data_IF_281760979951
#
_entry.id   IF_281760979951
#
_cell.length_a   1.000
_cell.length_b   1.000
_cell.length_c   1.000
_cell.angle_alpha   90.00
_cell.angle_beta   90.00
_cell.angle_gamma   90.00
#
_symmetry.space_group_name_H-M   'P 1'
#
loop_
_entity.id
_entity.type
_entity.pdbx_description
1 polymer ?
#
# COMPACT_ATOMS: atom_id res chain seq x y z
N UNK A 1 16.01 4.08 -3.76
CA UNK A 1 15.08 3.43 -4.54
C UNK A 1 15.48 2.34 -5.54
N UNK A 2 15.03 1.36 -6.48
CA UNK A 2 15.12 0.78 -7.66
C UNK A 2 14.62 1.78 -8.70
N UNK A 3 14.08 2.47 -8.71
CA UNK A 3 13.28 3.20 -9.51
C UNK A 3 13.97 4.50 -9.83
N UNK A 4 14.43 4.91 -9.04
CA UNK A 4 15.39 6.31 -8.81
C UNK A 4 16.29 6.66 -9.89
N UNK A 5 17.11 6.09 -10.15
CA UNK A 5 18.20 6.53 -10.98
C UNK A 5 17.86 5.98 -12.54
N UNK A 6 16.76 5.19 -12.47
CA UNK A 6 16.16 4.65 -14.27
C UNK A 6 15.50 6.20 -14.42
N UNK A 7 14.44 6.56 -13.43
CA UNK A 7 14.01 8.02 -13.24
C UNK A 7 14.67 9.03 -13.80
N UNK A 8 15.75 8.74 -13.20
CA UNK A 8 17.18 10.56 -13.33
C UNK A 8 17.69 10.17 -14.60
N UNK A 9 18.14 9.06 -15.11
CA UNK A 9 18.35 8.91 -16.30
C UNK A 9 17.46 9.25 -17.55
N UNK A 10 16.18 9.23 -17.15
CA UNK A 10 15.19 9.70 -18.32
C UNK A 10 14.20 11.09 -18.03
N UNK A 11 15.47 11.62 -16.76
CA UNK A 11 14.64 12.87 -16.66
C UNK A 11 13.32 13.10 -16.15
N UNK A 12 12.88 12.25 -15.27
CA UNK A 12 11.60 12.11 -14.76
C UNK A 12 11.32 12.91 -13.53
N UNK A 13 10.37 13.87 -13.91
CA UNK A 13 10.48 14.59 -12.68
C UNK A 13 10.05 14.49 -11.28
N UNK A 14 10.48 14.45 -10.02
CA UNK A 14 9.73 14.05 -8.69
C UNK A 14 8.32 13.57 -8.75
N UNK A 15 7.52 15.07 -8.79
CA UNK A 15 6.37 14.97 -9.31
C UNK A 15 5.40 14.05 -9.30
N UNK A 16 6.12 13.18 -10.81
CA UNK A 16 5.56 12.50 -11.91
C UNK A 16 5.88 11.06 -10.76
N UNK A 17 7.00 11.24 -10.21
CA UNK A 17 7.02 9.83 -9.36
C UNK A 17 6.35 9.38 -8.35
N UNK A 18 6.55 10.43 -7.40
CA UNK A 18 4.94 10.80 -6.79
C UNK A 18 3.75 10.56 -6.96
N UNK A 19 3.08 11.11 -8.20
CA UNK A 19 2.09 10.81 -8.68
C UNK A 19 1.75 9.51 -8.90
N UNK A 20 2.75 8.72 -9.60
CA UNK A 20 2.73 7.11 -10.14
C UNK A 20 2.59 6.03 -8.53
N UNK A 21 3.41 6.55 -7.54
CA UNK A 21 3.66 5.80 -6.40
C UNK A 21 2.07 5.90 -5.78
N UNK A 22 1.38 7.44 -5.39
CA UNK A 22 0.69 7.82 -4.85
C UNK A 22 -0.83 7.00 -5.46
N UNK A 23 -0.92 7.15 -6.82
CA UNK A 23 -2.00 6.40 -7.92
C UNK A 23 -1.53 4.72 -7.76
N UNK A 24 -0.75 4.26 -7.52
CA UNK A 24 -0.81 2.66 -7.39
C UNK A 24 -0.97 1.99 -5.95
N UNK A 25 -0.29 2.83 -5.29
CA UNK A 25 0.02 1.71 -4.12
C UNK A 25 -1.00 1.39 -2.74
N UNK A 26 -2.10 2.47 -3.08
CA UNK A 26 -3.44 2.42 -2.66
C UNK A 26 -4.56 1.36 -3.16
N UNK A 27 -4.49 1.79 -4.55
CA UNK A 27 -5.42 0.96 -5.56
C UNK A 27 -5.34 -0.58 -5.80
N UNK A 28 -3.98 -0.80 -6.17
CA UNK A 28 -3.40 -1.97 -5.84
C UNK A 28 -3.34 -2.91 -5.06
N UNK A 29 -3.19 -2.11 -3.79
CA UNK A 29 -3.24 -3.23 -2.80
C UNK A 29 -4.60 -3.69 -2.51
N UNK A 30 -5.54 -2.88 -2.43
CA UNK A 30 -7.03 -3.19 -2.11
C UNK A 30 -7.35 -3.77 -3.21
N UNK A 31 -6.96 -4.53 -4.31
CA UNK A 31 -7.24 -5.26 -5.88
C UNK A 31 -6.29 -6.45 -5.66
N UNK A 32 -5.74 -6.40 -4.65
CA UNK A 32 -4.89 -7.67 -4.53
C UNK A 32 -5.60 -8.46 -3.46
N UNK A 33 -6.31 -10.00 -3.52
CA UNK A 33 -7.11 -10.95 -2.46
C UNK A 33 -6.15 -11.34 -1.68
N UNK A 34 -5.08 -10.98 -1.37
CA UNK A 34 -3.80 -11.56 0.19
C UNK A 34 -2.94 -10.46 0.49
N UNK A 35 -3.60 -9.27 0.49
CA UNK A 35 -3.32 -7.76 0.58
C UNK A 35 -3.37 -7.76 2.08
N UNK A 36 -3.08 -7.10 3.33
CA UNK A 36 -2.94 -6.61 4.62
C UNK A 36 -4.78 -6.34 4.49
N UNK A 37 -4.63 -5.44 3.54
CA UNK A 37 -5.93 -4.87 3.45
C UNK A 37 -7.48 -5.71 3.05
N UNK A 38 -7.56 -6.64 1.82
CA UNK A 38 -8.16 -7.73 1.94
C UNK A 38 -8.08 -8.66 3.55
N UNK A 39 -7.36 -8.51 4.14
CA UNK A 39 -7.56 -9.52 4.97
C UNK A 39 -8.41 -8.65 5.82
N UNK A 40 -8.17 -7.32 6.27
CA UNK A 40 -8.72 -6.30 7.17
C UNK A 40 -10.05 -5.97 6.93
N UNK A 41 -10.57 -5.59 5.19
CA UNK A 41 -12.31 -5.74 5.17
C UNK A 41 -12.61 -7.37 5.25
N UNK A 42 -12.19 -8.19 5.26
CA UNK A 42 -13.22 -9.37 5.64
C UNK A 42 -12.94 -9.95 7.00
N UNK A 43 -12.03 -9.26 7.58
CA UNK A 43 -12.20 -9.47 9.13
C UNK A 43 -13.51 -8.38 9.58
N UNK A 44 -13.65 -7.15 8.55
CA UNK A 44 -14.85 -6.54 9.26
C UNK A 44 -16.41 -6.86 8.31
N UNK A 45 -16.32 -7.15 7.34
CA UNK A 45 -17.29 -8.31 6.57
C UNK A 45 -17.89 -9.51 7.69
N UNK A 46 -16.61 -10.12 8.03
CA UNK A 46 -17.23 -11.48 9.18
C UNK A 46 -18.14 -10.71 10.33
N UNK A 47 -17.59 -9.26 10.94
CA UNK A 47 -18.43 -8.98 11.67
C UNK A 47 -19.78 -8.75 11.31
N UNK A 48 -20.24 -7.90 10.34
CA UNK A 48 -21.74 -7.77 9.62
C UNK A 48 -22.75 -9.17 9.62
N UNK A 49 -22.50 -10.27 9.69
CA UNK A 49 -23.03 -11.44 9.41
C UNK A 49 -23.69 -11.70 8.49
N UNK A 50 -23.21 -11.39 7.04
CA UNK A 50 -23.47 -10.92 5.98
C UNK A 50 -23.11 -12.57 5.41
N UNK A 51 -22.08 -12.63 5.92
CA UNK A 51 -21.23 -14.36 5.47
C UNK A 51 -22.33 -15.73 5.34
N UNK A 52 -22.56 -15.97 4.47
CA UNK A 52 -23.61 -17.37 4.14
C UNK A 52 -22.98 -18.22 5.21
N UNK A 53 -23.89 -19.18 5.49
CA UNK A 53 -23.52 -20.66 6.37
C UNK A 53 -22.28 -20.92 5.77
N UNK A 54 -21.25 -21.50 5.85
CA UNK A 54 -20.37 -22.32 5.64
C UNK A 54 -19.27 -21.69 4.73
N UNK A 55 -19.76 -20.26 4.19
CA UNK A 55 -19.14 -19.59 3.46
C UNK A 55 -17.70 -18.63 3.97
N UNK A 56 -17.16 -17.82 3.14
CA UNK A 56 -15.80 -17.22 3.97
C UNK A 56 -15.89 -15.59 3.39
N UNK A 57 -15.83 -15.31 4.65
CA UNK A 57 -15.87 -13.77 4.79
C UNK A 57 -14.86 -13.27 3.18
N UNK A 58 -13.30 -13.72 3.17
CA UNK A 58 -12.17 -13.76 1.85
C UNK A 58 -13.16 -13.55 0.49
N UNK A 59 -13.92 -15.15 0.66
CA UNK A 59 -14.62 -15.21 -0.45
C UNK A 59 -15.32 -14.01 -1.21
N UNK A 60 -16.44 -13.25 0.21
CA UNK A 60 -17.23 -12.04 -0.25
C UNK A 60 -16.18 -10.93 -0.31
N UNK A 61 -15.42 -10.79 0.23
CA UNK A 61 -14.23 -9.53 -0.55
C UNK A 61 -13.76 -9.99 -1.85
N UNK A 62 -13.31 -10.58 -2.29
CA UNK A 62 -12.91 -11.37 -4.09
C UNK A 62 -14.17 -11.27 -4.38
N UNK A 63 -15.04 -11.71 -4.20
CA UNK A 63 -16.43 -11.35 -5.35
C UNK A 63 -16.81 -9.65 -5.15
N UNK A 64 -16.29 -9.47 -4.31
CA UNK A 64 -16.49 -7.71 -4.38
C UNK A 64 -15.61 -6.54 -5.09
N UNK A 65 -14.44 -7.35 -5.42
CA UNK A 65 -13.00 -6.89 -6.43
C UNK A 65 -13.83 -6.30 -7.33
N UNK A 66 -14.49 -7.09 -8.90
CA UNK A 66 -14.84 -6.58 -10.03
C UNK A 66 -15.77 -5.43 -9.38
N UNK A 67 -16.42 -4.78 -8.39
CA UNK A 67 -17.29 -3.83 -8.38
C UNK A 67 -16.55 -2.59 -7.83
N UNK A 68 -15.49 -2.76 -7.65
CA UNK A 68 -14.37 -1.72 -7.28
C UNK A 68 -13.71 -0.86 -8.01
N UNK A 69 -14.62 0.32 -8.60
CA UNK A 69 -14.71 0.92 -9.70
C UNK A 69 -13.76 1.88 -9.39
N UNK A 70 -13.35 2.61 -8.30
CA UNK A 70 -12.33 3.43 -8.13
C UNK A 70 -10.51 2.85 -8.08
N UNK A 71 -10.45 1.73 -7.63
CA UNK A 71 -9.36 1.46 -7.97
C UNK A 71 -9.02 1.19 -9.49
N UNK A 72 -9.42 0.58 -10.09
CA UNK A 72 -9.39 0.23 -11.45
C UNK A 72 -9.42 1.68 -12.48
N UNK A 73 -10.11 2.62 -12.33
CA UNK A 73 -10.36 3.90 -12.92
C UNK A 73 -9.38 4.57 -12.35
N UNK A 74 -8.77 4.34 -11.26
CA UNK A 74 -7.58 5.12 -10.91
C UNK A 74 -6.36 4.44 -11.53
N UNK A 75 -6.20 3.44 -11.31
CA UNK A 75 -5.15 2.30 -12.02
C UNK A 75 -5.12 3.12 -13.90
N UNK A 76 -6.64 3.09 -14.30
CA UNK A 76 -6.72 2.90 -15.85
C UNK A 76 -6.44 4.63 -16.20
N UNK A 77 -6.45 5.54 -15.91
CA UNK A 77 -6.24 6.77 -15.46
C UNK A 77 -4.96 7.35 -15.62
N UNK A 78 -4.21 6.29 -14.75
CA UNK A 78 -2.31 6.61 -14.30
C UNK A 78 -1.80 5.41 -15.55
N UNK A 79 -2.43 4.78 -16.70
CA UNK A 79 -2.05 4.45 -17.98
C UNK A 79 -2.43 5.21 -18.48
N UNK A 80 -3.10 5.74 -18.64
CA UNK A 80 -3.38 6.97 -19.83
C UNK A 80 -2.71 8.01 -19.88
N UNK A 81 -2.16 8.44 -18.62
CA UNK A 81 -1.30 9.85 -18.27
C UNK A 81 0.10 8.93 -18.66
N UNK A 82 0.67 8.23 -18.33
CA UNK A 82 2.15 7.74 -18.51
C UNK A 82 2.00 7.73 -20.13
N UNK A 83 0.95 6.61 -20.33
CA UNK A 83 1.45 6.62 -22.27
C UNK A 83 0.90 7.32 -22.77
N UNK A 84 0.57 9.16 -22.57
CA UNK A 84 0.65 10.35 -23.32
C UNK A 84 -0.72 10.73 -23.46
N UNK A 85 -1.57 9.34 -23.95
CA UNK A 85 -3.28 9.54 -24.50
C UNK A 85 -3.86 10.65 -23.51
N UNK A 86 -3.27 10.63 -22.23
CA UNK A 86 -4.16 11.99 -21.60
C UNK A 86 -3.15 12.73 -21.26
N UNK A 87 -2.77 14.05 -21.72
CA UNK A 87 -1.68 15.07 -21.40
C UNK A 87 -1.85 15.83 -19.85
N UNK A 88 -0.41 16.19 -19.40
CA UNK A 88 -0.06 16.31 -18.20
C UNK A 88 -0.38 17.72 -18.03
N UNK A 89 -1.10 18.37 -17.26
CA UNK A 89 -1.98 19.20 -16.40
C UNK A 89 -1.60 19.85 -15.48
N UNK A 90 -1.82 21.55 -15.22
CA UNK A 90 -1.36 22.03 -13.85
C UNK A 90 0.10 22.44 -14.09
N UNK A 91 0.24 22.19 -12.49
CA UNK A 91 1.72 21.86 -12.01
C UNK A 91 2.84 21.02 -12.30
N UNK A 92 2.39 19.59 -12.99
CA UNK A 92 3.11 18.54 -13.23
C UNK A 92 3.81 19.20 -14.34
N UNK A 93 2.75 19.22 -15.22
CA UNK A 93 3.70 19.64 -16.65
C UNK A 93 4.52 20.91 -16.73
N UNK A 94 3.99 21.74 -15.96
CA UNK A 94 4.96 22.48 -16.09
C UNK A 94 6.61 22.00 -15.01
N UNK A 95 6.75 21.58 -14.14
CA UNK A 95 7.85 20.63 -13.61
C UNK A 95 8.24 19.26 -14.72
N UNK A 96 7.62 18.83 -15.44
CA UNK A 96 8.14 17.82 -16.19
C UNK A 96 8.96 18.57 -17.44
N UNK A 97 8.13 19.76 -17.87
CA UNK A 97 8.59 20.43 -18.86
C UNK A 97 10.21 20.92 -18.63
N UNK A 98 10.21 21.58 -17.57
CA UNK A 98 11.36 22.03 -16.64
C UNK A 98 12.59 20.76 -16.37
N UNK A 99 11.77 19.44 -16.45
CA UNK A 99 12.99 18.53 -15.74
C UNK A 99 13.82 18.34 -17.50
N UNK A 100 13.14 18.20 -18.54
CA UNK A 100 13.20 17.71 -19.92
C UNK A 100 13.95 18.87 -20.66
N UNK A 101 14.24 20.27 -20.28
CA UNK A 101 14.50 21.08 -20.73
C UNK A 101 15.95 21.58 -19.62
N UNK A 102 16.34 21.96 -18.55
CA UNK A 102 17.02 22.03 -17.67
C UNK A 102 17.64 20.46 -17.21
N UNK A 103 16.85 19.42 -16.52
CA UNK A 103 17.49 18.51 -16.01
C UNK A 103 17.01 18.51 -14.65
N UNK A 104 16.41 19.73 -13.64
CA UNK A 104 16.45 20.03 -12.60
C UNK A 104 14.67 18.62 -12.39
N UNK A 105 15.67 17.99 -11.84
CA UNK A 105 14.15 16.91 -11.21
C UNK A 105 13.26 16.83 -9.93
N UNK A 106 14.05 18.34 -9.28
CA UNK A 106 12.94 18.72 -7.66
C UNK A 106 12.83 19.94 -8.31
N UNK A 107 11.42 19.83 -7.13
CA UNK A 107 10.52 21.21 -7.09
C UNK A 107 11.38 22.53 -7.00
N UNK A 108 12.44 22.26 -5.43
CA UNK A 108 12.85 23.19 -5.06
C UNK A 108 14.27 23.82 -5.79
N UNK A 109 14.02 22.95 -7.27
CA UNK A 109 15.12 23.75 -8.42
C UNK A 109 16.61 23.11 -7.97
N UNK A 110 16.78 22.05 -6.91
CA UNK A 110 17.93 21.22 -6.65
C UNK A 110 18.84 20.32 -7.76
N UNK A 111 19.86 20.63 -7.99
CA UNK A 111 20.52 19.23 -8.56
C UNK A 111 20.70 18.31 -8.31
N UNK A 112 20.33 17.44 -8.99
CA UNK A 112 20.87 15.81 -8.80
C UNK A 112 22.35 15.63 -8.08
N UNK A 113 21.73 15.15 -6.61
CA UNK A 113 23.15 14.58 -6.27
C UNK A 113 23.18 15.37 -4.95
N UNK A 114 22.44 16.46 -4.77
CA UNK A 114 22.80 17.41 -3.54
C UNK A 114 21.83 17.43 -2.10
N UNK A 115 21.24 15.85 -2.41
CA UNK A 115 20.31 15.57 -1.21
C UNK A 115 21.06 14.82 -0.35
N UNK A 116 22.14 15.67 0.74
CA UNK A 116 22.71 15.07 1.49
C UNK A 116 21.11 14.61 2.59
N UNK A 117 20.32 14.86 2.55
CA UNK A 117 19.65 14.46 3.42
C UNK A 117 17.69 13.90 3.30
N UNK A 118 17.97 13.10 2.26
CA UNK A 118 17.02 12.48 1.90
C UNK A 118 17.08 10.95 3.26
N UNK A 119 16.00 10.92 4.23
CA UNK A 119 15.65 10.20 5.00
C UNK A 119 15.50 8.63 4.80
N UNK A 120 15.48 8.29 3.39
CA UNK A 120 15.19 7.69 2.56
C UNK A 120 16.23 7.34 2.10
N UNK A 121 17.32 7.75 2.25
CA UNK A 121 18.88 7.41 1.13
C UNK A 121 19.04 6.00 1.62
N UNK A 122 19.01 5.34 0.92
CA UNK A 122 19.22 3.77 1.19
C UNK A 122 20.86 3.64 1.46
N UNK A 123 21.45 3.49 2.60
CA UNK A 123 22.99 2.83 2.73
C UNK A 123 23.30 2.24 1.72
N UNK A 124 24.47 2.36 1.21
CA UNK A 124 24.88 1.57 -0.09
C UNK A 124 24.85 0.07 -0.01
N UNK A 125 23.96 -0.05 -0.94
CA UNK A 125 23.61 -2.24 -0.72
C UNK A 125 24.79 -2.39 0.06
N UNK A 126 24.75 -3.50 0.99
CA UNK A 126 25.41 -3.92 2.06
C UNK A 126 26.39 -5.20 0.66
N UNK A 127 27.69 -4.93 0.62
CA UNK A 127 28.43 -5.74 -0.11
C UNK A 127 28.13 -7.06 -0.39
N UNK A 128 27.15 -7.38 -1.02
CA UNK A 128 26.96 -9.19 -0.83
C UNK A 128 28.55 -9.82 -1.26
N UNK A 129 28.34 -10.66 -0.63
CA UNK A 129 29.51 -11.70 -1.12
C UNK A 129 29.74 -12.28 -2.55
N UNK A 130 28.22 -12.66 -2.39
CA UNK A 130 28.02 -13.24 -4.09
C UNK A 130 26.71 -12.21 -5.44
N UNK A 131 27.04 -12.33 -6.34
CA UNK A 131 25.63 -11.75 -7.08
C UNK A 131 24.32 -12.03 -6.92
N UNK A 132 23.84 -11.29 -6.69
CA UNK A 132 22.58 -11.74 -6.43
C UNK A 132 21.53 -12.27 -7.80
N UNK A 133 20.87 -13.43 -7.72
CA UNK A 133 19.65 -13.50 -8.52
C UNK A 133 18.65 -12.97 -8.97
N UNK A 134 18.10 -12.95 -9.63
CA UNK A 134 16.74 -12.73 -9.69
C UNK A 134 15.68 -13.55 -8.74
N UNK A 135 16.23 -14.76 -8.89
CA UNK A 135 15.12 -15.62 -8.16
C UNK A 135 15.56 -15.46 -6.36
N UNK A 136 16.60 -15.34 -6.24
CA UNK A 136 16.89 -14.89 -4.55
C UNK A 136 15.61 -13.66 -4.24
N UNK A 137 15.19 -13.04 -5.00
CA UNK A 137 13.68 -12.17 -4.57
C UNK A 137 12.10 -13.17 -4.83
N UNK A 138 12.11 -13.97 -5.97
CA UNK A 138 11.13 -14.14 -6.45
C UNK A 138 11.05 -15.50 -5.57
N UNK A 139 11.87 -16.40 -5.51
CA UNK A 139 11.61 -17.66 -4.54
C UNK A 139 10.88 -17.42 -2.91
N UNK A 140 11.69 -16.43 -2.27
CA UNK A 140 10.58 -16.12 -1.11
C UNK A 140 9.40 -15.28 -1.03
N UNK A 141 9.45 -14.39 -2.00
CA UNK A 141 8.12 -14.31 -2.11
C UNK A 141 7.04 -15.59 -2.50
N UNK A 142 7.05 -16.49 -3.77
CA UNK A 142 6.73 -17.30 -3.82
C UNK A 142 6.22 -18.32 -3.14
N UNK A 143 7.51 -18.90 -1.46
CA UNK A 143 7.10 -19.67 -0.69
C UNK A 143 6.41 -18.58 0.12
N UNK A 144 6.17 -17.17 0.40
CA UNK A 144 5.14 -16.75 1.37
C UNK A 144 3.73 -16.77 0.15
N UNK A 145 3.55 -16.38 -0.46
CA UNK A 145 2.18 -16.90 -0.91
C UNK A 145 1.46 -18.49 -1.21
N UNK A 146 2.55 -19.09 -1.15
CA UNK A 146 2.46 -20.40 -1.37
C UNK A 146 2.11 -21.08 0.10
N UNK A 147 2.63 -20.71 1.18
CA UNK A 147 2.67 -21.04 2.46
C UNK A 147 1.32 -20.23 3.15
N UNK A 148 1.27 -19.08 2.74
CA UNK A 148 -0.40 -18.12 3.58
C UNK A 148 -1.45 -19.11 2.59
N UNK A 149 -1.59 -19.49 0.83
CA UNK A 149 -2.47 -20.45 0.64
C UNK A 149 -2.89 -21.84 1.65
N UNK A 150 -1.94 -22.47 1.41
CA UNK A 150 -1.45 -23.72 2.20
C UNK A 150 -1.96 -23.65 3.71
N UNK A 151 -1.63 -22.50 4.19
CA UNK A 151 -2.22 -22.29 5.66
C UNK A 151 -3.80 -21.58 5.87
N UNK A 152 -4.50 -21.96 4.84
CA UNK A 152 -5.72 -21.43 5.17
C UNK A 152 -5.94 -19.69 5.59
N UNK A 153 -5.20 -19.44 4.32
CA UNK A 153 -5.13 -17.45 3.58
C UNK A 153 -4.40 -16.88 5.06
N UNK A 154 -3.88 -17.88 6.19
CA UNK A 154 -3.03 -17.46 7.09
C UNK A 154 -1.88 -16.82 7.21
N UNK A 155 -1.81 -15.10 6.90
CA UNK A 155 -0.99 -14.55 6.47
C UNK A 155 0.84 -14.40 7.23
N UNK A 156 0.04 -14.18 8.56
CA UNK A 156 1.16 -14.63 9.31
C UNK A 156 2.08 -15.53 9.89
N UNK A 157 1.21 -16.69 10.11
CA UNK A 157 2.10 -17.70 9.48
C UNK A 157 2.66 -18.14 8.28
N UNK A 158 2.16 -17.53 7.27
CA UNK A 158 2.95 -17.25 5.92
C UNK A 158 4.50 -16.69 5.45
N UNK A 159 4.24 -15.26 6.38
CA UNK A 159 5.35 -14.60 6.87
C UNK A 159 6.82 -15.42 7.17
N UNK A 160 5.97 -16.23 8.76
CA UNK A 160 7.04 -16.48 9.45
C UNK A 160 7.83 -18.06 8.19
N UNK A 161 7.02 -18.69 7.66
CA UNK A 161 7.77 -19.43 6.87
C UNK A 161 8.37 -19.06 6.00
N UNK A 162 8.23 -17.85 5.28
CA UNK A 162 8.97 -17.00 4.36
C UNK A 162 10.24 -16.75 4.84
N UNK A 163 10.29 -16.34 5.83
CA UNK A 163 11.11 -15.40 6.48
C UNK A 163 12.55 -16.84 6.83
N UNK A 164 11.82 -17.77 7.70
CA UNK A 164 12.88 -19.37 8.36
C UNK A 164 13.71 -19.39 6.63
N UNK A 165 12.28 -19.52 5.53
CA UNK A 165 12.92 -20.56 4.45
C UNK A 165 14.16 -19.25 3.26
N UNK A 166 13.99 -17.89 3.68
CA UNK A 166 15.06 -17.16 2.96
C UNK A 166 15.94 -17.02 3.80
N UNK A 167 15.90 -17.20 5.59
CA UNK A 167 16.84 -17.16 6.36
C UNK A 167 18.29 -18.43 5.53
N UNK A 168 17.31 -19.56 5.59
CA UNK A 168 18.01 -20.52 4.96
C UNK A 168 18.70 -20.77 3.32
N UNK A 169 17.95 -20.12 2.94
CA UNK A 169 17.99 -20.32 1.26
C UNK A 169 19.67 -18.80 1.58
N UNK A 170 19.59 -17.57 2.08
CA UNK A 170 20.61 -17.17 1.51
C UNK A 170 22.07 -17.45 2.43
N UNK A 171 21.45 -18.25 3.86
CA UNK A 171 22.77 -18.97 4.13
C UNK A 171 23.17 -19.56 3.62
N UNK A 172 22.48 -20.68 2.77
CA UNK A 172 22.98 -21.71 1.85
C UNK A 172 23.50 -21.34 0.65
N UNK A 173 23.36 -20.05 0.24
CA UNK A 173 24.08 -19.60 -0.79
C UNK A 173 24.79 -18.61 -0.46
N UNK A 174 25.14 -18.39 0.66
CA UNK A 174 26.39 -17.71 1.22
C UNK A 174 26.30 -16.04 0.73
N UNK A 175 25.11 -15.86 0.53
CA UNK A 175 24.37 -13.80 0.12
C UNK A 175 25.28 -12.87 1.08
N UNK A 176 24.96 -14.06 3.14
CA UNK A 176 25.03 -12.89 3.97
C UNK A 176 25.40 -14.05 5.22
N UNK A 177 26.03 -13.59 6.02
CA UNK A 177 25.96 -14.23 7.41
C UNK A 177 24.56 -14.68 7.96
N UNK A 178 24.89 -15.31 9.28
CA UNK A 178 23.39 -15.11 9.95
C UNK A 178 23.50 -14.00 10.99
N UNK A 179 24.36 -13.11 11.35
CA UNK A 179 24.32 -11.61 11.89
C UNK A 179 23.81 -11.12 11.21
N UNK A 180 24.48 -10.58 9.80
CA UNK A 180 23.54 -9.89 9.01
C UNK A 180 22.09 -9.98 8.46
N UNK A 181 21.56 -11.86 7.99
CA UNK A 181 20.38 -11.38 8.12
C UNK A 181 19.40 -11.13 9.59
N UNK A 182 19.69 -11.69 10.54
CA UNK A 182 18.81 -10.97 11.98
C UNK A 182 19.15 -9.52 12.10
N UNK A 183 20.57 -9.01 11.69
CA UNK A 183 19.86 -7.44 11.53
C UNK A 183 19.25 -6.87 10.31
N UNK A 184 19.62 -7.34 9.60
CA UNK A 184 18.41 -7.08 8.50
C UNK A 184 16.54 -7.37 8.93
N UNK A 185 16.75 -8.52 9.67
CA UNK A 185 14.95 -8.62 9.79
C UNK A 185 14.88 -7.68 10.98
N UNK A 186 16.24 -7.68 11.88
CA UNK A 186 15.58 -6.40 12.84
C UNK A 186 15.23 -4.59 12.71
N UNK A 187 15.76 -4.43 11.38
CA UNK A 187 16.08 -3.58 10.87
C UNK A 187 14.65 -3.59 10.44
N UNK A 188 13.98 -4.05 9.58
CA UNK A 188 12.61 -4.35 8.90
C UNK A 188 11.85 -4.35 9.88
N UNK A 189 11.53 -4.96 11.48
CA UNK A 189 11.35 -4.68 12.32
C UNK A 189 11.08 -2.78 12.90
N UNK A 190 12.07 -2.61 13.22
CA UNK A 190 12.18 -1.27 13.90
C UNK A 190 11.48 0.00 12.33
N UNK A 191 11.86 -0.56 11.16
CA UNK A 191 11.20 0.67 10.30
C UNK A 191 9.69 0.26 10.50
N UNK A 192 9.38 -0.56 10.80
CA UNK A 192 7.52 -0.65 10.91
C UNK A 192 7.35 -0.09 12.23
N UNK A 193 7.94 0.04 13.25
CA UNK A 193 7.95 0.55 14.79
C UNK A 193 6.52 2.09 14.90
N UNK A 194 7.13 2.75 13.70
CA UNK A 194 6.19 4.06 13.48
C UNK A 194 4.72 4.18 12.73
N UNK A 195 4.72 2.91 12.37
CA UNK A 195 3.63 2.63 11.35
C UNK A 195 2.57 1.89 12.41
N UNK A 196 3.18 0.64 13.17
CA UNK A 196 2.36 0.27 14.27
C UNK A 196 1.91 1.20 15.54
N UNK A 197 2.83 2.24 15.69
CA UNK A 197 1.96 3.30 16.92
C UNK A 197 0.95 4.02 15.92
N UNK A 198 1.24 4.47 15.05
CA UNK A 198 0.24 5.08 14.29
C UNK A 198 -1.24 4.22 13.80
N UNK A 199 -0.84 3.05 13.77
CA UNK A 199 -2.29 1.98 13.77
C UNK A 199 -2.63 2.28 15.34
N UNK A 200 -1.77 2.13 16.71
CA UNK A 200 -2.35 2.06 18.12
C UNK A 200 -3.22 2.91 17.94
N UNK A 201 -2.97 4.48 17.48
CA UNK A 201 -3.11 5.63 17.75
C UNK A 201 -4.73 5.87 17.28
N UNK A 202 -4.38 5.15 15.96
CA UNK A 202 -5.98 5.23 14.97
C UNK A 202 -7.09 4.16 15.81
N UNK A 203 -6.44 3.17 16.31
CA UNK A 203 -7.60 2.30 16.99
C UNK A 203 -7.71 3.19 18.43
N UNK A 204 -7.36 3.15 18.84
CA UNK A 204 -7.83 4.51 20.35
C UNK A 204 -8.29 5.46 19.80
N UNK A 205 -8.57 6.24 18.80
CA UNK A 205 -9.70 7.35 18.18
C UNK A 205 -10.91 6.81 17.69
N UNK A 206 -10.56 5.18 17.02
CA UNK A 206 -11.90 4.63 16.97
C UNK A 206 -12.58 4.68 18.13
N UNK A 207 -11.92 3.95 18.80
CA UNK A 207 -12.70 3.35 20.18
C UNK A 207 -13.35 4.40 20.74
N UNK A 208 -12.81 5.90 20.40
CA UNK A 208 -12.87 6.99 21.10
C UNK A 208 -14.16 7.55 20.09
N UNK A 209 -14.52 7.45 19.15
CA UNK A 209 -15.45 8.24 18.10
C UNK A 209 -16.50 7.25 18.66
N UNK A 210 -16.49 5.37 18.79
CA UNK A 210 -17.80 5.02 18.93
C UNK A 210 -18.12 4.82 20.30
N UNK A 211 -17.05 5.30 21.53
CA UNK A 211 -18.14 5.68 22.50
C UNK A 211 -18.93 7.05 22.71
N UNK A 212 -18.63 7.83 21.90
CA UNK A 212 -19.44 8.97 21.40
C UNK A 212 -20.13 8.93 21.03
N UNK A 213 -20.58 7.60 20.15
CA UNK A 213 -21.83 7.50 19.54
C UNK A 213 -22.13 7.66 18.09
N UNK A 214 -20.46 7.91 17.42
CA UNK A 214 -20.20 8.92 16.27
C UNK A 214 -20.93 7.59 15.07
N UNK A 215 -21.08 6.26 15.22
CA UNK A 215 -21.19 5.37 14.68
C UNK A 215 -22.98 5.28 14.45
N UNK A 216 -23.61 5.36 15.50
CA UNK A 216 -25.42 5.89 15.46
C UNK A 216 -25.49 7.19 14.93
N UNK A 217 -24.68 8.34 15.03
CA UNK A 217 -24.96 9.46 14.72
C UNK A 217 -25.12 9.62 13.04
N UNK A 218 -23.76 8.63 12.84
CA UNK A 218 -23.54 8.70 11.02
C UNK A 218 -24.56 7.73 10.41
N UNK A 219 -25.50 7.16 10.73
CA UNK A 219 -26.28 5.75 10.94
C UNK A 219 -27.77 6.74 10.33
N UNK A 220 -27.70 6.94 11.68
CA UNK A 220 -28.94 8.07 11.33
C UNK A 220 -29.05 9.32 11.29
N UNK A 221 -27.94 9.91 10.48
CA UNK A 221 -28.12 10.76 9.43
C UNK A 221 -28.09 10.62 8.25
N UNK A 222 -27.24 9.28 7.91
CA UNK A 222 -27.16 8.83 6.51
C UNK A 222 -27.89 8.22 5.76
N UNK A 223 -28.59 6.95 7.00
CA UNK A 223 -29.62 6.22 6.37
C UNK A 223 -31.12 6.68 5.90
N UNK A 224 -31.50 7.75 6.16
CA UNK A 224 -32.54 8.58 5.00
C UNK A 224 -32.08 8.57 3.33
N UNK A 225 -30.56 9.00 3.35
CA UNK A 225 -30.34 9.53 2.10
C UNK A 225 -29.80 8.01 1.26
N UNK A 226 -29.76 6.82 1.75
CA UNK A 226 -29.42 5.06 1.59
C UNK A 226 -30.75 4.86 1.15
N UNK A 227 -31.51 5.54 0.32
CA UNK A 227 -32.60 4.84 -0.56
C UNK A 227 -31.93 4.56 -2.02
N UNK A 228 -32.49 3.54 -2.53
CA UNK A 228 -31.94 3.16 -4.10
C UNK A 228 -30.53 3.30 -4.57
N UNK A 229 -30.11 3.55 -5.50
CA UNK A 229 -29.37 3.06 -6.57
C UNK A 229 -27.93 4.13 -6.42
N UNK A 230 -28.83 5.42 -5.44
CA UNK A 230 -27.54 6.64 -5.15
C UNK A 230 -26.41 6.20 -3.79
N UNK A 231 -27.12 4.91 -3.15
CA UNK A 231 -26.45 4.70 -2.13
C UNK A 231 -24.94 4.34 -1.93
N UNK A 232 -24.15 3.47 -3.19
CA UNK A 232 -22.84 3.24 -3.42
C UNK A 232 -22.17 5.04 -3.52
N UNK A 233 -23.01 5.78 -3.84
CA UNK A 233 -22.35 7.15 -3.95
C UNK A 233 -22.51 8.43 -2.95
N UNK A 234 -23.60 7.78 -2.18
CA UNK A 234 -23.32 8.31 -0.60
C UNK A 234 -22.20 7.90 0.41
N UNK A 235 -22.27 6.35 0.18
CA UNK A 235 -21.21 5.77 1.09
C UNK A 235 -19.75 6.50 0.88
N UNK A 236 -19.63 6.42 -0.55
CA UNK A 236 -18.27 6.89 -0.81
C UNK A 236 -18.35 8.67 -0.73
N UNK A 237 -19.23 9.33 -0.80
CA UNK A 237 -19.14 10.94 -0.73
C UNK A 237 -18.53 11.23 1.49
N UNK A 238 -19.21 10.24 1.74
CA UNK A 238 -19.15 10.32 3.49
C UNK A 238 -18.34 9.80 3.81
N UNK A 239 -18.11 8.71 3.10
CA UNK A 239 -16.20 7.95 3.65
C UNK A 239 -15.07 8.77 2.85
N UNK A 240 -15.14 9.76 2.12
CA UNK A 240 -14.43 10.89 1.50
C UNK A 240 -13.98 11.48 2.75
N UNK A 241 -15.22 12.21 2.87
CA UNK A 241 -15.10 13.77 3.78
C UNK A 241 -14.63 12.58 5.21
N UNK A 242 -14.71 11.85 5.71
CA UNK A 242 -13.83 11.07 6.95
C UNK A 242 -13.06 10.69 7.21
N UNK A 243 -12.65 10.52 5.72
CA UNK A 243 -10.97 9.97 5.35
C UNK A 243 -10.03 10.98 5.12
N UNK A 244 -11.08 12.26 4.89
CA UNK A 244 -10.08 13.66 4.55
C UNK A 244 -9.70 14.18 6.43
N UNK A 245 -10.69 13.92 7.22
CA UNK A 245 -11.40 14.73 8.36
C UNK A 245 -10.15 14.09 9.42
N UNK A 246 -10.30 12.65 9.32
CA UNK A 246 -9.94 11.34 10.12
C UNK A 246 -8.09 11.68 9.61
N UNK A 247 -7.95 11.91 8.76
CA UNK A 247 -6.62 11.22 7.77
C UNK A 247 -6.40 9.93 8.21
N UNK A 248 -7.40 9.48 8.22
CA UNK A 248 -6.97 7.62 8.86
C UNK A 248 -8.23 6.72 8.14
N UNK A 249 -7.82 5.64 6.90
CA UNK A 249 -8.45 4.82 5.90
C UNK A 249 -8.98 3.93 6.98
N UNK A 250 -8.36 3.01 7.79
CA UNK A 250 -8.83 2.01 8.69
C UNK A 250 -9.77 2.80 9.63
N UNK A 251 -9.72 3.30 10.27
CA UNK A 251 -11.04 3.64 11.33
C UNK A 251 -12.34 4.33 10.64
N UNK A 252 -11.95 4.81 9.19
CA UNK A 252 -13.01 5.00 8.55
C UNK A 252 -14.00 3.79 7.90
N UNK A 253 -12.78 2.96 7.47
CA UNK A 253 -13.86 1.75 7.06
C UNK A 253 -14.45 0.77 8.04
N UNK A 254 -13.58 0.81 9.05
CA UNK A 254 -14.34 0.35 10.88
C UNK A 254 -15.74 0.75 10.99
N UNK A 255 -16.36 2.54 10.66
CA UNK A 255 -17.03 2.85 11.19
C UNK A 255 -18.29 2.83 10.20
N UNK A 256 -17.75 2.61 8.87
CA UNK A 256 -18.61 2.76 7.79
C UNK A 256 -18.90 1.09 7.13
#
# INVERSE_FOLDING_TARGET
SITKRLNDSHRIHRTMTAYVIGSTSAPVVVLIPLSSWSIYYASLIDTTGIVPEGGSATLVYIQSIPFMFYPMLCLLVLLLVITGVIPLFGPMRKFQKEAEETGVLFPDGKPVGQDDADPFSEEPPAKTRHPAVLWDLVLPIAVLVAATIIFDIDVLTGVVVALIFTGILYLARRLMSIAEYVDGVWEGFSTMVSVLALLVIAFMFKSACESLGMDQFIIEKVAPLMGGQLLPFVIFLVATVMTFALANAWGVSAIM
#
